data_IF_894730705427
#
_entry.id   IF_894730705427
#
_cell.length_a   1.000
_cell.length_b   1.000
_cell.length_c   1.000
_cell.angle_alpha   90.00
_cell.angle_beta   90.00
_cell.angle_gamma   90.00
#
_symmetry.space_group_name_H-M   'P 1'
#
loop_
_entity.id
_entity.type
_entity.pdbx_description
1 polymer ?
#
# COMPACT_ATOMS: atom_id res chain seq x y z
N UNK A 1 40.04 57.49 32.38
CA UNK A 1 39.07 56.90 33.80
C UNK A 1 39.12 54.99 33.37
N UNK A 2 39.86 54.12 33.51
CA UNK A 2 39.14 53.24 32.99
C UNK A 2 38.05 51.76 33.77
N UNK A 3 37.24 52.00 33.29
CA UNK A 3 36.28 51.17 33.60
C UNK A 3 36.90 49.64 33.78
N UNK A 4 37.40 48.82 35.18
CA UNK A 4 37.55 47.60 35.20
C UNK A 4 36.78 46.63 35.18
N UNK A 5 35.77 46.17 34.29
CA UNK A 5 34.32 45.10 34.24
C UNK A 5 34.77 43.98 35.06
N UNK A 6 34.80 43.64 35.83
CA UNK A 6 34.85 42.44 36.46
C UNK A 6 34.15 41.07 36.02
N UNK A 7 35.41 40.70 35.35
CA UNK A 7 35.47 39.22 34.37
C UNK A 7 34.27 38.43 34.81
N UNK A 8 34.49 37.81 36.75
CA UNK A 8 33.84 37.67 37.33
C UNK A 8 31.81 37.75 37.13
N UNK A 9 31.48 39.24 36.71
CA UNK A 9 29.92 39.64 36.73
C UNK A 9 29.52 38.82 35.63
N UNK A 10 30.20 39.06 34.23
CA UNK A 10 29.94 38.99 33.14
C UNK A 10 29.62 37.31 32.99
N UNK A 11 30.56 36.57 33.44
CA UNK A 11 30.15 35.07 33.86
C UNK A 11 29.25 34.77 34.56
N UNK A 12 28.48 35.33 35.88
CA UNK A 12 27.57 35.06 35.98
C UNK A 12 26.28 35.19 35.27
N UNK A 13 26.36 36.36 34.76
CA UNK A 13 25.02 36.31 33.93
C UNK A 13 24.62 35.40 32.49
N UNK A 14 26.30 35.27 32.00
CA UNK A 14 25.87 33.73 30.74
C UNK A 14 25.77 32.74 31.61
N UNK A 15 26.29 32.72 32.77
CA UNK A 15 25.67 31.00 33.02
C UNK A 15 23.77 31.07 33.31
N UNK A 16 23.18 32.16 33.89
CA UNK A 16 21.59 32.57 33.89
C UNK A 16 21.28 32.06 32.40
N UNK A 17 21.79 32.95 31.38
CA UNK A 17 20.92 32.86 30.00
C UNK A 17 21.44 31.48 29.67
N UNK A 18 22.51 30.80 29.88
CA UNK A 18 22.55 29.40 29.37
C UNK A 18 21.54 28.47 29.90
N UNK A 19 20.95 29.04 31.04
CA UNK A 19 20.20 27.93 32.15
C UNK A 19 18.98 28.27 31.51
N UNK A 20 18.80 29.22 31.21
CA UNK A 20 17.20 29.85 30.50
C UNK A 20 17.36 28.78 29.26
N UNK A 21 18.08 29.51 28.14
CA UNK A 21 18.34 28.43 27.13
C UNK A 21 18.16 26.74 26.70
N UNK A 22 18.80 26.50 28.41
CA UNK A 22 18.84 25.08 28.07
C UNK A 22 17.23 24.82 28.74
N UNK A 23 17.06 25.10 29.35
CA UNK A 23 15.17 25.29 29.57
C UNK A 23 14.06 25.40 28.91
N UNK A 24 14.29 26.10 27.42
CA UNK A 24 13.72 26.18 26.83
C UNK A 24 13.97 25.07 25.34
N UNK A 25 14.78 25.12 25.34
CA UNK A 25 15.61 23.93 24.68
C UNK A 25 14.42 22.72 25.09
N UNK A 26 14.94 22.18 26.23
CA UNK A 26 14.15 21.34 26.40
C UNK A 26 12.25 20.75 26.50
N UNK A 27 11.93 22.32 26.66
CA UNK A 27 10.18 22.40 26.26
C UNK A 27 10.21 22.37 25.26
N UNK A 28 10.74 22.32 23.90
CA UNK A 28 11.08 22.49 22.68
C UNK A 28 10.89 21.33 22.28
N UNK A 29 12.14 20.15 22.61
CA UNK A 29 12.39 18.92 22.65
C UNK A 29 11.20 18.22 22.85
N UNK A 30 10.36 18.64 23.90
CA UNK A 30 9.31 18.41 24.54
C UNK A 30 8.18 18.10 23.52
N UNK A 31 7.56 19.43 23.14
CA UNK A 31 6.68 19.64 22.20
C UNK A 31 6.40 19.53 21.35
N UNK A 32 8.13 19.09 20.40
CA UNK A 32 8.42 18.94 18.97
C UNK A 32 8.21 17.70 19.14
N UNK A 33 7.77 16.79 20.02
CA UNK A 33 7.39 14.50 19.88
C UNK A 33 6.05 14.61 19.58
N UNK A 34 5.66 15.87 19.56
CA UNK A 34 3.97 15.13 19.18
C UNK A 34 3.88 15.74 17.74
N UNK A 35 4.53 16.45 16.78
CA UNK A 35 4.95 16.84 15.94
C UNK A 35 5.18 15.72 14.96
N UNK A 36 6.65 15.19 15.53
CA UNK A 36 7.26 13.81 15.30
C UNK A 36 6.61 12.65 15.35
N UNK A 37 5.64 12.14 16.09
CA UNK A 37 4.64 11.06 15.69
C UNK A 37 3.76 11.74 14.74
N UNK A 38 3.01 12.55 14.48
CA UNK A 38 2.38 12.82 13.62
C UNK A 38 3.41 12.48 12.29
N UNK A 39 4.38 12.87 12.01
CA UNK A 39 5.16 12.50 10.78
C UNK A 39 5.50 11.44 10.59
N UNK A 40 5.57 10.55 11.45
CA UNK A 40 5.99 8.88 11.33
C UNK A 40 4.65 8.19 11.49
N UNK A 41 3.76 8.49 11.88
CA UNK A 41 2.15 7.74 11.63
C UNK A 41 1.82 8.12 10.21
N UNK A 42 1.82 9.45 9.44
CA UNK A 42 1.98 9.64 8.53
C UNK A 42 2.47 8.79 7.13
N UNK A 43 3.95 8.78 7.50
CA UNK A 43 4.65 8.28 6.56
C UNK A 43 4.22 6.41 6.50
N UNK A 44 3.48 5.97 7.90
CA UNK A 44 3.68 4.65 7.88
C UNK A 44 2.06 4.51 7.63
N UNK A 45 1.00 4.84 7.63
CA UNK A 45 0.28 4.84 7.07
C UNK A 45 0.28 4.90 5.55
N UNK A 46 0.66 6.02 4.82
CA UNK A 46 1.45 6.54 3.25
C UNK A 46 1.56 5.39 2.54
N UNK A 47 2.94 4.55 3.78
CA UNK A 47 3.50 3.12 2.88
C UNK A 47 2.36 1.80 2.85
N UNK A 48 1.53 1.78 4.00
CA UNK A 48 0.43 0.72 4.48
C UNK A 48 -0.85 0.77 3.31
N UNK A 49 -0.97 2.07 2.43
CA UNK A 49 -2.22 2.81 1.41
C UNK A 49 -1.36 1.90 0.66
N UNK A 50 0.08 2.96 -0.09
CA UNK A 50 0.84 2.31 -1.28
C UNK A 50 0.98 1.14 -1.67
N UNK A 51 0.77 0.11 -0.65
CA UNK A 51 1.24 -1.29 -0.38
C UNK A 51 -0.15 -2.03 -0.93
N UNK A 52 -0.95 -1.67 -0.39
CA UNK A 52 -2.54 -2.24 -0.41
C UNK A 52 -2.79 -2.37 -1.86
N UNK A 53 -2.55 -1.00 -2.37
CA UNK A 53 -2.83 -0.32 -4.13
C UNK A 53 -2.21 -0.93 -4.52
N UNK A 54 -0.40 -1.06 -4.68
CA UNK A 54 -0.06 -2.24 -5.64
C UNK A 54 -0.57 -3.88 -5.65
N UNK A 55 -1.09 -4.22 -4.44
CA UNK A 55 -1.31 -5.69 -4.22
C UNK A 55 -2.40 -5.79 -4.60
N UNK A 56 -3.63 -4.93 -4.65
CA UNK A 56 -4.94 -4.75 -5.63
C UNK A 56 -4.88 -4.55 -7.00
N UNK A 57 -3.30 -3.30 -7.89
CA UNK A 57 -3.26 -3.79 -8.75
C UNK A 57 -2.72 -4.87 -9.55
N UNK A 58 -1.18 -5.73 -9.09
CA UNK A 58 -0.84 -6.59 -9.38
C UNK A 58 -1.89 -8.24 -9.28
N UNK A 59 -2.93 -8.14 -8.27
CA UNK A 59 -3.99 -9.31 -8.17
C UNK A 59 -4.82 -9.14 -9.32
N UNK A 60 -4.94 -7.96 -10.08
CA UNK A 60 -6.15 -7.58 -10.68
C UNK A 60 -5.23 -7.73 -12.15
N UNK A 61 -3.68 -7.14 -12.22
CA UNK A 61 -3.13 -7.85 -13.36
C UNK A 61 -2.49 -9.37 -14.20
N UNK A 62 -2.45 -9.87 -12.98
CA UNK A 62 -1.98 -11.19 -12.86
C UNK A 62 -3.28 -12.03 -12.93
N UNK A 63 -4.50 -11.48 -12.68
CA UNK A 63 -5.44 -12.23 -13.24
C UNK A 63 -5.72 -12.11 -14.77
N UNK A 64 -5.60 -11.14 -15.13
CA UNK A 64 -6.16 -10.63 -16.73
C UNK A 64 -5.18 -11.51 -17.41
N UNK A 65 -3.69 -11.35 -16.53
CA UNK A 65 -2.46 -11.87 -17.62
C UNK A 65 -2.39 -13.70 -17.64
N UNK A 66 -3.36 -14.15 -16.52
CA UNK A 66 -3.57 -15.58 -16.76
C UNK A 66 -4.44 -15.93 -18.32
N UNK A 67 -5.49 -15.30 -17.99
CA UNK A 67 -6.85 -15.36 -19.04
C UNK A 67 -6.28 -15.08 -20.33
N UNK A 68 -5.32 -14.29 -20.45
CA UNK A 68 -4.24 -13.84 -22.07
C UNK A 68 -3.47 -15.12 -22.34
N UNK A 69 -3.16 -15.52 -21.52
CA UNK A 69 -1.68 -17.14 -21.56
C UNK A 69 -2.80 -17.87 -21.95
N UNK A 70 -3.73 -18.16 -21.34
CA UNK A 70 -4.32 -19.12 -21.44
C UNK A 70 -5.49 -19.09 -23.11
N UNK A 71 -5.70 -17.80 -23.20
CA UNK A 71 -6.28 -17.43 -24.86
C UNK A 71 -5.30 -17.73 -25.84
N UNK A 72 -4.08 -17.26 -25.70
CA UNK A 72 -3.00 -16.99 -26.67
C UNK A 72 -2.57 -18.84 -26.74
N UNK A 73 -2.71 -19.66 -25.47
CA UNK A 73 -1.65 -20.60 -25.41
C UNK A 73 -2.82 -22.23 -25.31
N UNK A 74 -3.77 -21.81 -24.96
CA UNK A 74 -4.66 -22.90 -24.23
C UNK A 74 -4.04 -23.90 -23.43
N UNK A 75 -2.45 -23.66 -22.92
CA UNK A 75 -2.23 -24.13 -21.77
C UNK A 75 -3.36 -24.28 -20.20
N UNK A 76 -3.60 -25.56 -20.07
CA UNK A 76 -4.90 -25.82 -18.54
C UNK A 76 -3.40 -24.98 -17.15
N UNK A 77 -2.14 -24.46 -17.13
CA UNK A 77 -1.59 -24.37 -16.38
C UNK A 77 -1.90 -22.58 -15.88
N UNK A 78 -1.88 -21.83 -17.08
CA UNK A 78 -2.69 -20.37 -17.14
C UNK A 78 -4.20 -19.94 -16.61
N UNK A 79 -5.10 -21.60 -16.44
CA UNK A 79 -6.25 -21.64 -16.54
C UNK A 79 -6.31 -21.91 -14.35
N UNK A 80 -5.45 -22.92 -14.17
CA UNK A 80 -5.52 -23.32 -13.13
C UNK A 80 -4.62 -22.14 -12.20
N UNK A 81 -4.01 -21.45 -12.67
CA UNK A 81 -3.42 -20.40 -11.97
C UNK A 81 -4.41 -19.08 -11.52
N UNK A 82 -5.18 -18.79 -12.79
CA UNK A 82 -5.92 -18.21 -12.57
C UNK A 82 -7.38 -18.28 -11.19
N UNK A 83 -7.67 -19.20 -11.17
CA UNK A 83 -8.40 -20.30 -10.01
C UNK A 83 -7.57 -20.03 -9.02
N UNK A 84 -6.64 -20.23 -8.86
CA UNK A 84 -5.65 -20.25 -7.68
C UNK A 84 -5.64 -19.00 -6.96
N UNK A 85 -5.11 -17.89 -7.82
CA UNK A 85 -5.75 -16.85 -7.45
C UNK A 85 -6.70 -16.39 -7.42
N UNK A 86 -8.07 -16.32 -8.22
CA UNK A 86 -9.50 -15.69 -7.68
C UNK A 86 -9.95 -16.13 -6.59
N UNK A 87 -9.87 -17.89 -6.23
CA UNK A 87 -10.14 -18.42 -5.05
C UNK A 87 -9.67 -18.89 -4.05
N UNK A 88 -8.43 -18.81 -3.64
CA UNK A 88 -7.49 -19.46 -2.98
C UNK A 88 -6.66 -18.30 -2.56
N UNK A 89 -5.83 -17.57 -3.41
CA UNK A 89 -4.93 -16.84 -2.64
C UNK A 89 -5.27 -15.17 -3.01
N UNK A 90 -6.50 -14.78 -3.48
CA UNK A 90 -6.98 -13.70 -3.46
C UNK A 90 -6.00 -12.09 -2.81
N UNK A 91 -5.27 -11.97 -3.14
CA UNK A 91 -4.34 -10.86 -2.80
C UNK A 91 -4.93 -9.76 -2.98
N UNK A 92 -5.51 -9.76 -3.64
CA UNK A 92 -6.58 -7.55 -3.90
C UNK A 92 -7.34 -7.79 -2.63
N UNK A 93 -8.34 -8.94 -2.53
CA UNK A 93 -9.34 -9.23 -1.65
C UNK A 93 -8.76 -9.06 0.39
N UNK A 94 -7.26 -9.66 -0.07
CA UNK A 94 -6.73 -10.25 1.44
C UNK A 94 -6.23 -8.52 2.25
N UNK A 95 -5.63 -7.42 0.08
CA UNK A 95 -4.81 -6.50 0.19
C UNK A 95 -6.21 -5.46 1.11
N UNK A 96 -7.16 -5.36 0.22
CA UNK A 96 -8.29 -3.88 0.58
C UNK A 96 -8.77 -4.84 2.38
N UNK A 97 -8.83 -5.93 2.45
CA UNK A 97 -9.59 -6.61 3.92
C UNK A 97 -8.29 -5.79 5.21
N UNK A 98 -6.99 -6.09 4.59
CA UNK A 98 -6.40 -5.51 5.40
C UNK A 98 -5.89 -4.41 6.00
N UNK A 99 -6.41 -3.27 4.56
CA UNK A 99 -6.47 -2.18 4.74
C UNK A 99 -7.49 -1.31 5.68
N UNK A 100 -8.47 -2.06 5.64
CA UNK A 100 -10.21 -1.69 5.92
C UNK A 100 -9.83 -1.27 7.43
N UNK A 101 -8.77 -2.20 8.13
CA UNK A 101 -8.87 -1.49 9.64
C UNK A 101 -8.29 -0.64 10.19
N UNK A 102 -7.53 0.36 9.08
CA UNK A 102 -6.28 1.45 9.42
C UNK A 102 -7.63 2.40 9.11
N UNK A 103 -8.30 2.11 7.62
CA UNK A 103 -8.53 3.41 6.60
C UNK A 103 -9.97 3.40 5.95
N UNK A 104 -10.87 2.87 6.91
CA UNK A 104 -12.01 2.14 6.59
C UNK A 104 -12.67 3.28 6.23
N UNK A 105 -12.61 4.66 6.83
CA UNK A 105 -13.37 6.18 6.75
C UNK A 105 -12.98 6.68 5.42
N UNK A 106 -11.80 6.70 5.37
CA UNK A 106 -11.03 7.72 4.48
C UNK A 106 -10.90 7.55 2.42
N UNK A 107 -11.19 8.49 2.34
CA UNK A 107 -11.38 9.12 0.94
C UNK A 107 -10.48 8.07 -0.35
N UNK A 108 -9.43 7.64 0.22
CA UNK A 108 -7.96 6.65 -0.22
C UNK A 108 -8.72 5.33 -0.11
N UNK A 109 -9.30 4.93 0.71
CA UNK A 109 -9.99 3.60 1.05
C UNK A 109 -11.38 3.03 0.36
N UNK A 110 -11.99 4.55 -0.17
CA UNK A 110 -13.47 4.76 -1.01
C UNK A 110 -12.57 4.03 -2.40
N UNK A 111 -11.67 4.79 -2.75
CA UNK A 111 -10.98 4.64 -4.10
C UNK A 111 -10.76 3.26 -4.11
N UNK A 112 -10.28 2.56 -3.43
CA UNK A 112 -9.63 1.51 -3.18
C UNK A 112 -10.84 0.27 -3.48
N UNK A 113 -11.46 0.54 -2.66
CA UNK A 113 -12.70 -0.38 -2.45
C UNK A 113 -13.32 -0.50 -3.85
N UNK A 114 -13.60 1.61 -4.74
CA UNK A 114 -14.12 1.38 -6.50
C UNK A 114 -13.27 0.31 -7.04
N UNK A 115 -11.97 0.59 -7.16
CA UNK A 115 -11.07 -0.54 -7.62
C UNK A 115 -11.47 -1.80 -7.71
N UNK A 116 -11.55 -2.23 -6.61
CA UNK A 116 -12.02 -3.63 -6.24
C UNK A 116 -13.25 -4.15 -6.96
N UNK A 117 -14.39 -3.25 -7.09
CA UNK A 117 -15.31 -3.55 -7.31
C UNK A 117 -15.40 -3.73 -9.44
N UNK A 118 -14.39 -2.27 -9.54
CA UNK A 118 -14.45 -2.14 -11.19
C UNK A 118 -13.53 -3.82 -11.64
N UNK A 119 -12.31 -4.29 -10.64
CA UNK A 119 -11.74 -5.50 -10.71
C UNK A 119 -12.46 -6.51 -11.20
N UNK A 120 -13.48 -6.88 -9.62
CA UNK A 120 -14.49 -7.84 -9.96
C UNK A 120 -15.39 -7.41 -11.16
N UNK A 121 -16.04 -6.52 -11.74
CA UNK A 121 -16.80 -6.35 -12.86
C UNK A 121 -15.53 -6.84 -14.31
N UNK A 122 -14.55 -6.41 -14.37
CA UNK A 122 -13.23 -7.19 -15.24
C UNK A 122 -13.43 -8.62 -15.61
N UNK A 123 -13.55 -9.06 -14.27
CA UNK A 123 -13.15 -10.50 -13.82
C UNK A 123 -14.70 -11.40 -14.63
N UNK A 124 -15.91 -10.72 -14.82
CA UNK A 124 -16.93 -11.56 -15.43
C UNK A 124 -16.46 -11.14 -17.47
N UNK A 125 -15.81 -10.67 -17.84
CA UNK A 125 -15.09 -10.76 -19.05
C UNK A 125 -13.93 -11.89 -18.90
N UNK A 126 -13.71 -11.72 -18.30
CA UNK A 126 -12.51 -13.43 -17.87
C UNK A 126 -12.88 -14.42 -18.10
N UNK A 127 -13.37 -14.63 -17.38
CA UNK A 127 -14.34 -15.76 -17.15
C UNK A 127 -15.07 -15.99 -18.23
N UNK A 128 -15.56 -14.96 -18.91
CA UNK A 128 -15.91 -15.12 -20.75
C UNK A 128 -15.16 -16.14 -21.41
N UNK A 129 -14.18 -15.35 -21.63
CA UNK A 129 -12.77 -15.44 -22.17
C UNK A 129 -12.44 -16.97 -22.09
N UNK A 130 -11.99 -17.10 -20.84
CA UNK A 130 -11.86 -18.52 -20.13
C UNK A 130 -13.11 -19.87 -20.60
N UNK A 131 -14.11 -19.28 -20.31
CA UNK A 131 -15.25 -20.03 -21.55
C UNK A 131 -14.67 -20.47 -22.78
N UNK A 132 -15.21 -19.66 -23.28
CA UNK A 132 -15.05 -19.98 -25.12
C UNK A 132 -13.74 -20.68 -25.09
N UNK A 133 -12.74 -19.86 -24.61
CA UNK A 133 -11.21 -20.69 -24.63
C UNK A 133 -11.13 -22.22 -24.43
N UNK A 134 -11.69 -22.87 -23.32
CA UNK A 134 -11.91 -24.16 -22.78
C UNK A 134 -12.91 -24.83 -23.53
N UNK A 135 -13.89 -24.67 -23.98
CA UNK A 135 -14.93 -25.26 -25.17
C UNK A 135 -14.08 -25.35 -26.44
N UNK A 136 -13.71 -24.54 -26.83
CA UNK A 136 -12.41 -24.57 -28.21
C UNK A 136 -11.27 -25.54 -28.19
N UNK A 137 -10.94 -25.60 -27.06
CA UNK A 137 -9.81 -26.67 -26.73
C UNK A 137 -10.36 -28.21 -26.56
N UNK A 138 -11.29 -28.07 -25.99
CA UNK A 138 -12.38 -29.24 -25.99
C UNK A 138 -12.50 -30.18 -26.99
N UNK A 139 -12.93 -28.55 -28.18
CA UNK A 139 -13.80 -29.67 -29.63
C UNK A 139 -12.56 -29.90 -30.26
N UNK A 140 -10.85 -29.06 -29.78
CA UNK A 140 -9.86 -29.51 -30.66
C UNK A 140 -9.57 -30.73 -29.97
N UNK A 141 -9.66 -31.63 -29.53
CA UNK A 141 -8.96 -32.12 -28.38
C UNK A 141 -10.25 -33.89 -28.68
N UNK A 142 -11.31 -33.75 -29.16
CA UNK A 142 -11.81 -34.86 -29.60
C UNK A 142 -12.13 -34.48 -30.87
N UNK A 143 -11.63 -33.61 -31.83
CA UNK A 143 -11.29 -34.15 -33.56
C UNK A 143 -9.77 -34.28 -33.69
N UNK A 144 -8.86 -33.99 -32.76
CA UNK A 144 -7.46 -34.66 -33.55
C UNK A 144 -7.41 -36.32 -32.67
N UNK A 145 -8.80 -37.11 -32.56
CA UNK A 145 -8.44 -38.58 -32.65
C UNK A 145 -9.11 -39.48 -33.66
N UNK A 146 -9.51 -38.50 -34.87
CA UNK A 146 -10.37 -39.32 -36.43
C UNK A 146 -8.80 -39.41 -37.04
#
# INVERSE_FOLDING_TARGET
MKTKIKIQSISAWSIGIALILTVVFVVILHYGKNEVKRFEDATDQYIVCENAARQLQDGSDYLTEQVRLYAMTGERNYLDQYFEEADVTKRREQALESLKKYFDKTEAFQSLQQAMEDSKELMLTEYHSLKLVATVMGEKRHSGRA
#
